data_IF_015077379657
#
_entry.id   IF_015077379657
#
_cell.length_a   1.000
_cell.length_b   1.000
_cell.length_c   1.000
_cell.angle_alpha   90.00
_cell.angle_beta   90.00
_cell.angle_gamma   90.00
#
_symmetry.space_group_name_H-M   'P 1'
#
loop_
_entity.id
_entity.type
_entity.pdbx_description
1 polymer ?
#
# COMPACT_ATOMS: atom_id res chain seq x y z
N UNK A 1 2.78 34.27 26.60
CA UNK A 1 4.47 33.31 26.89
C UNK A 1 3.83 31.68 27.01
N UNK A 2 3.22 31.30 28.48
CA UNK A 2 3.53 30.19 28.70
C UNK A 2 2.08 29.67 28.35
N UNK A 3 1.13 30.39 27.64
CA UNK A 3 -0.62 29.67 26.99
C UNK A 3 -0.16 29.14 25.55
N UNK A 4 0.72 29.92 25.36
CA UNK A 4 1.17 29.33 23.76
C UNK A 4 1.91 27.80 23.77
N UNK A 5 2.62 28.31 24.57
CA UNK A 5 3.81 26.92 24.40
C UNK A 5 2.50 26.08 25.06
N UNK A 6 1.49 25.79 26.13
CA UNK A 6 0.54 25.06 26.07
C UNK A 6 0.10 24.17 25.13
N UNK A 7 -0.92 25.18 24.31
CA UNK A 7 -1.62 25.23 23.59
C UNK A 7 -0.31 24.29 22.10
N UNK A 8 0.20 24.09 22.00
CA UNK A 8 1.68 24.01 21.04
C UNK A 8 1.98 22.47 21.30
N UNK A 9 2.07 22.15 22.83
CA UNK A 9 2.14 20.97 23.37
C UNK A 9 0.82 20.27 23.66
N UNK A 10 -0.22 20.64 23.42
CA UNK A 10 -1.94 19.58 23.34
C UNK A 10 -2.04 19.67 21.74
N UNK A 11 -1.69 20.75 21.16
CA UNK A 11 -1.76 20.20 19.60
C UNK A 11 -0.90 19.47 19.22
N UNK A 12 0.42 18.95 19.34
CA UNK A 12 1.37 17.66 19.23
C UNK A 12 0.88 16.72 19.56
N UNK A 13 0.55 16.45 20.90
CA UNK A 13 0.17 15.11 21.54
C UNK A 13 -1.10 14.85 20.99
N UNK A 14 -2.34 15.45 20.93
CA UNK A 14 -3.32 15.20 20.12
C UNK A 14 -3.24 14.72 18.51
N UNK A 15 -2.25 15.22 18.09
CA UNK A 15 -1.69 14.75 16.72
C UNK A 15 -1.11 13.18 16.89
N UNK A 16 -0.19 13.27 17.77
CA UNK A 16 0.51 11.61 17.75
C UNK A 16 -0.88 10.86 18.88
N UNK A 17 -1.51 11.07 19.43
CA UNK A 17 -2.55 10.37 19.96
C UNK A 17 -3.69 9.82 18.55
N UNK A 18 -3.73 10.91 17.30
CA UNK A 18 -4.47 10.68 16.52
C UNK A 18 -4.08 9.57 15.25
N UNK A 19 -2.32 9.77 15.31
CA UNK A 19 -1.90 8.55 14.15
C UNK A 19 -1.89 7.39 14.96
N UNK A 20 -1.83 7.42 15.71
CA UNK A 20 -1.73 6.22 17.23
C UNK A 20 -2.70 5.38 16.85
N UNK A 21 -4.09 5.52 16.62
CA UNK A 21 -5.12 5.91 17.02
C UNK A 21 -5.88 5.18 15.36
N UNK A 22 -4.96 5.64 14.33
CA UNK A 22 -5.45 5.70 13.28
C UNK A 22 -4.78 4.42 12.44
N UNK A 23 -3.33 4.32 12.67
CA UNK A 23 -2.58 3.28 12.55
C UNK A 23 -3.26 1.86 13.36
N UNK A 24 -3.99 1.70 14.37
CA UNK A 24 -4.25 0.80 14.86
C UNK A 24 -5.99 0.19 14.15
N UNK A 25 -6.79 1.50 13.97
CA UNK A 25 -8.18 1.30 13.15
C UNK A 25 -7.60 0.56 12.06
N UNK A 26 -6.46 1.45 10.81
CA UNK A 26 -5.83 0.78 9.83
C UNK A 26 -5.71 -0.66 10.23
N UNK A 27 -4.74 -1.09 11.04
CA UNK A 27 -4.27 -2.48 10.90
C UNK A 27 -5.94 -3.24 11.64
N UNK A 28 -6.39 -3.21 12.46
CA UNK A 28 -7.89 -3.83 13.14
C UNK A 28 -8.81 -3.95 11.58
N UNK A 29 -8.74 -2.74 11.31
CA UNK A 29 -9.88 -2.96 9.99
C UNK A 29 -9.05 -3.77 8.94
N UNK A 30 -7.80 -3.53 8.01
CA UNK A 30 -7.62 -4.05 7.79
C UNK A 30 -7.70 -6.10 7.27
N UNK A 31 -6.76 -5.91 8.79
CA UNK A 31 -6.72 -7.43 9.03
C UNK A 31 -8.48 -8.27 9.03
N UNK A 32 -9.50 -7.29 9.41
CA UNK A 32 -10.90 -8.35 9.09
C UNK A 32 -11.20 -7.65 7.84
N UNK A 33 -10.97 -7.06 7.21
CA UNK A 33 -11.15 -6.74 5.98
C UNK A 33 -10.26 -8.46 5.20
N UNK A 34 -9.08 -8.19 5.44
CA UNK A 34 -8.61 -9.00 4.62
C UNK A 34 -8.76 -11.15 4.86
N UNK A 35 -9.51 -10.78 6.42
CA UNK A 35 -10.38 -12.33 6.93
C UNK A 35 -11.34 -12.18 6.20
N UNK A 36 -12.72 -11.38 5.86
CA UNK A 36 -13.74 -11.42 5.48
C UNK A 36 -13.09 -11.68 3.80
N UNK A 37 -12.72 -11.11 2.91
CA UNK A 37 -12.24 -11.30 1.43
C UNK A 37 -11.51 -12.57 1.46
N UNK A 38 -10.71 -13.12 2.66
CA UNK A 38 -10.24 -14.65 2.34
C UNK A 38 -11.28 -15.44 2.70
N UNK A 39 -12.33 -15.60 3.47
CA UNK A 39 -13.23 -16.85 3.16
C UNK A 39 -14.67 -16.32 2.13
N UNK A 40 -14.68 -15.38 1.20
CA UNK A 40 -15.04 -15.37 0.23
C UNK A 40 -13.88 -16.24 -1.27
N UNK A 41 -13.08 -16.58 -0.85
CA UNK A 41 -11.87 -16.83 -1.58
C UNK A 41 -11.00 -16.28 -2.81
N UNK A 42 -11.27 -14.68 -2.06
CA UNK A 42 -10.58 -13.41 -3.00
C UNK A 42 -9.62 -13.32 -2.03
N UNK A 43 -8.47 -13.08 -2.86
CA UNK A 43 -7.09 -12.12 -2.51
C UNK A 43 -7.26 -11.66 -1.17
N UNK A 44 -6.44 -11.90 0.08
CA UNK A 44 -6.53 -10.77 1.17
C UNK A 44 -6.13 -9.79 1.14
N UNK A 45 -5.19 -9.29 0.01
CA UNK A 45 -4.74 -7.83 -0.62
C UNK A 45 -5.65 -7.15 -1.03
N UNK A 46 -6.83 -7.84 -1.80
CA UNK A 46 -7.96 -6.81 -2.23
C UNK A 46 -8.71 -5.52 -1.09
N UNK A 47 -8.98 -7.28 0.32
CA UNK A 47 -9.51 -6.38 1.48
C UNK A 47 -8.95 -5.60 1.95
N UNK A 48 -7.34 -5.70 1.60
CA UNK A 48 -6.58 -4.03 2.55
C UNK A 48 -6.97 -3.49 1.79
N UNK A 49 -7.30 -3.20 0.61
CA UNK A 49 -7.35 -1.78 0.03
C UNK A 49 -8.33 -1.48 -0.39
N UNK A 50 -9.11 -1.77 0.12
CA UNK A 50 -10.72 -1.55 0.46
C UNK A 50 -10.96 -0.98 1.64
N UNK A 51 -10.52 -1.57 2.50
CA UNK A 51 -10.49 -1.08 3.63
C UNK A 51 -10.11 0.27 3.63
N UNK A 52 -8.64 0.19 2.81
CA UNK A 52 -7.86 1.67 2.59
C UNK A 52 -8.82 2.62 2.14
N UNK A 53 -9.18 2.52 0.84
CA UNK A 53 -10.13 2.98 0.22
C UNK A 53 -11.52 3.67 1.14
N UNK A 54 -11.75 2.57 1.82
CA UNK A 54 -13.37 3.26 2.40
C UNK A 54 -12.93 4.26 4.07
N UNK A 55 -11.54 4.08 4.32
CA UNK A 55 -11.10 4.49 5.68
C UNK A 55 -10.44 6.28 4.89
N UNK A 56 -9.77 6.15 3.87
CA UNK A 56 -8.91 7.23 3.17
C UNK A 56 -9.81 8.29 2.54
N UNK A 57 -9.58 9.04 1.38
CA UNK A 57 -10.35 10.43 0.94
C UNK A 57 -11.17 10.23 0.19
N UNK A 58 -11.61 9.28 -0.26
CA UNK A 58 -12.40 8.52 -1.34
C UNK A 58 -13.27 8.11 -0.90
N UNK A 59 -13.16 7.45 0.86
CA UNK A 59 -14.56 7.31 1.24
C UNK A 59 -14.94 8.05 2.24
N UNK A 60 -14.60 7.64 3.63
CA UNK A 60 -14.79 8.79 5.30
C UNK A 60 -14.29 9.76 5.05
N UNK A 61 -13.39 9.87 4.74
CA UNK A 61 -11.78 11.10 4.67
C UNK A 61 -11.58 10.87 6.12
N UNK A 62 -11.82 9.60 6.61
CA UNK A 62 -10.81 9.55 8.19
C UNK A 62 -9.18 9.27 7.87
N UNK A 63 -8.52 9.07 7.14
CA UNK A 63 -7.54 9.69 6.26
C UNK A 63 -7.14 10.05 5.58
N UNK A 64 -6.73 11.52 5.78
CA UNK A 64 -6.10 12.93 4.71
C UNK A 64 -4.82 12.64 4.12
N UNK A 65 -4.67 13.76 3.11
CA UNK A 65 -3.34 13.70 2.45
C UNK A 65 -2.54 13.92 3.14
N UNK A 66 -2.28 14.78 4.75
CA UNK A 66 -1.05 15.21 5.25
C UNK A 66 -0.57 14.11 6.01
N UNK A 67 -2.14 12.99 6.66
CA UNK A 67 -1.59 11.54 7.34
C UNK A 67 -0.91 10.72 6.47
N UNK A 68 -1.52 10.58 4.94
CA UNK A 68 -0.83 9.85 3.80
C UNK A 68 0.31 9.90 3.75
N UNK A 69 0.74 11.72 3.83
CA UNK A 69 2.23 11.99 3.19
C UNK A 69 3.13 11.93 4.75
N UNK A 70 2.38 11.94 6.17
CA UNK A 70 3.31 11.77 7.36
C UNK A 70 3.76 10.21 7.26
N UNK A 71 2.78 9.10 6.71
CA UNK A 71 3.15 7.94 6.79
C UNK A 71 3.91 7.56 5.49
N UNK A 72 4.11 8.05 4.22
CA UNK A 72 4.73 7.38 3.39
C UNK A 72 5.76 6.91 3.71
N UNK A 73 6.97 7.10 4.12
CA UNK A 73 8.26 6.94 5.20
C UNK A 73 7.82 5.19 5.46
N UNK A 74 6.76 4.89 6.36
CA UNK A 74 6.51 3.96 6.82
C UNK A 74 5.96 3.24 5.71
N UNK A 75 5.38 3.41 4.42
CA UNK A 75 5.04 2.51 3.58
C UNK A 75 5.90 1.76 3.15
N UNK A 76 7.27 3.00 2.75
CA UNK A 76 8.50 2.14 2.00
C UNK A 76 9.27 1.44 3.00
N UNK A 77 9.69 1.88 4.35
CA UNK A 77 9.49 0.74 5.34
C UNK A 77 9.28 -0.28 5.25
N UNK A 78 7.84 -0.71 4.93
CA UNK A 78 7.15 -1.78 4.96
C UNK A 78 7.07 -2.40 3.42
N UNK A 79 7.48 -1.91 2.59
CA UNK A 79 7.68 -2.49 0.91
C UNK A 79 8.99 -2.76 0.95
N UNK A 80 9.90 -2.12 1.43
CA UNK A 80 11.48 -2.55 1.74
C UNK A 80 11.74 -4.19 2.27
N UNK A 81 10.78 -4.36 3.59
CA UNK A 81 10.27 -5.39 4.31
C UNK A 81 9.97 -6.73 3.70
N UNK A 82 8.99 -6.34 3.15
CA UNK A 82 8.26 -7.08 2.11
C UNK A 82 9.25 -7.69 0.97
N UNK A 83 9.73 -6.66 0.19
CA UNK A 83 10.79 -7.26 -0.81
C UNK A 83 12.03 -7.84 0.09
N UNK A 84 12.52 -7.53 0.79
CA UNK A 84 13.77 -8.44 1.81
C UNK A 84 13.38 -9.69 2.31
N UNK A 85 12.20 -9.87 2.86
CA UNK A 85 11.61 -11.30 2.71
C UNK A 85 11.29 -12.23 2.06
N UNK A 86 10.75 -11.56 0.73
CA UNK A 86 10.42 -12.60 -0.53
C UNK A 86 12.14 -12.71 -1.06
N UNK A 87 12.99 -11.92 -1.22
CA UNK A 87 14.29 -11.98 -1.61
C UNK A 87 15.29 -13.12 -0.65
N UNK A 88 14.94 -12.80 0.58
CA UNK A 88 14.95 -13.66 1.53
C UNK A 88 15.00 -15.70 1.07
N UNK A 89 13.97 -15.90 0.21
CA UNK A 89 13.57 -17.11 0.49
C UNK A 89 13.61 -17.28 -1.09
N UNK A 90 14.35 -16.82 -1.92
CA UNK A 90 14.87 -16.83 -3.37
C UNK A 90 16.28 -18.13 -3.16
N UNK A 91 16.14 -18.99 -3.30
CA UNK A 91 16.25 -20.19 -3.72
C UNK A 91 17.73 -20.48 -4.69
N UNK A 92 19.14 -20.10 -4.16
CA UNK A 92 20.01 -19.99 -5.06
C UNK A 92 20.05 -21.45 -6.68
N UNK A 93 19.59 -22.58 -5.99
CA UNK A 93 19.78 -23.57 -6.97
C UNK A 93 18.04 -23.47 -8.01
N UNK A 94 17.15 -22.96 -7.81
CA UNK A 94 16.06 -22.47 -8.44
C UNK A 94 16.41 -21.25 -9.12
N UNK A 95 17.67 -19.94 -8.77
CA UNK A 95 17.27 -19.28 -9.93
C UNK A 95 18.38 -19.75 -10.52
N UNK A 96 18.78 -20.53 -10.46
CA UNK A 96 20.50 -21.54 -11.36
C UNK A 96 20.02 -22.18 -12.31
N UNK A 97 18.45 -23.16 -12.24
CA UNK A 97 18.23 -23.72 -13.26
C UNK A 97 17.03 -22.53 -13.45
N UNK A 98 16.24 -22.18 -13.50
CA UNK A 98 14.76 -21.11 -13.81
C UNK A 98 15.36 -19.62 -13.66
N UNK A 99 16.44 -19.19 -14.09
CA UNK A 99 16.67 -17.62 -13.85
C UNK A 99 16.61 -16.74 -15.25
N UNK A 100 17.21 -17.81 -16.00
CA UNK A 100 17.23 -16.68 -17.38
C UNK A 100 15.27 -17.13 -17.93
N UNK A 101 14.63 -18.03 -17.81
CA UNK A 101 13.36 -18.16 -17.86
C UNK A 101 12.40 -17.18 -16.83
N UNK A 102 12.70 -16.85 -15.97
CA UNK A 102 12.14 -15.54 -15.21
C UNK A 102 12.37 -14.47 -15.24
N UNK A 103 13.59 -14.16 -15.86
CA UNK A 103 14.23 -12.88 -16.49
C UNK A 103 13.27 -12.94 -17.40
N UNK A 104 13.10 -13.72 -18.91
CA UNK A 104 12.33 -13.34 -19.69
C UNK A 104 10.76 -13.28 -19.93
N UNK A 105 10.24 -14.09 -18.68
CA UNK A 105 8.98 -13.78 -18.78
C UNK A 105 8.95 -12.93 -18.14
N UNK A 106 9.27 -11.95 -17.23
CA UNK A 106 9.37 -10.90 -16.09
C UNK A 106 9.18 -9.58 -17.25
N UNK A 107 10.44 -9.46 -17.70
CA UNK A 107 10.93 -8.69 -18.40
C UNK A 107 9.39 -8.48 -20.00
N UNK A 108 9.28 -9.70 -20.53
CA UNK A 108 8.00 -9.77 -21.36
C UNK A 108 6.56 -9.58 -21.23
N UNK A 109 6.25 -9.82 -20.09
CA UNK A 109 4.98 -10.02 -19.56
C UNK A 109 4.80 -8.23 -18.73
N UNK A 110 5.95 -7.79 -18.35
CA UNK A 110 6.21 -6.73 -17.71
C UNK A 110 5.96 -5.46 -19.03
N UNK A 111 6.85 -5.56 -20.02
CA UNK A 111 7.08 -4.37 -20.92
C UNK A 111 5.80 -5.02 -21.96
N UNK A 112 5.90 -5.90 -22.31
CA UNK A 112 3.84 -6.37 -23.66
C UNK A 112 2.96 -5.29 -22.46
N UNK A 113 2.34 -6.16 -20.96
CA UNK A 113 1.87 -5.44 -20.43
C UNK A 113 1.59 -4.07 -20.15
N UNK A 114 3.06 -3.34 -20.12
CA UNK A 114 2.95 -1.70 -20.24
C UNK A 114 3.13 -1.34 -21.55
N UNK A 115 3.37 -2.12 -22.81
CA UNK A 115 2.88 -1.58 -23.75
C UNK A 115 1.30 -1.38 -24.33
N UNK A 116 1.10 -2.76 -24.20
CA UNK A 116 -0.62 -2.38 -24.45
C UNK A 116 -1.56 -1.95 -23.70
N UNK A 117 -1.46 -2.10 -22.36
CA UNK A 117 -2.17 -1.27 -21.79
C UNK A 117 -1.98 0.36 -22.18
N UNK A 118 -1.06 1.09 -21.98
CA UNK A 118 -0.63 2.45 -22.27
C UNK A 118 -1.26 2.89 -24.22
N UNK A 119 -1.04 1.74 -25.32
CA UNK A 119 -0.95 1.51 -25.92
C UNK A 119 -3.37 1.73 -26.34
N UNK A 120 -4.00 0.77 -25.27
CA UNK A 120 -5.50 1.04 -25.20
C UNK A 120 -5.82 2.59 -24.90
N UNK A 121 -5.49 2.67 -23.91
CA UNK A 121 -5.93 3.85 -22.61
C UNK A 121 -5.07 4.68 -23.22
N UNK A 122 -4.27 4.60 -24.32
CA UNK A 122 -3.80 6.12 -25.07
C UNK A 122 -4.78 6.81 -25.96
N UNK A 123 -5.30 5.56 -26.54
CA UNK A 123 -5.77 5.86 -27.85
C UNK A 123 -7.58 5.81 -27.81
N UNK A 124 -7.71 4.87 -26.47
CA UNK A 124 -8.85 4.97 -25.92
C UNK A 124 -9.59 7.05 -25.82
N UNK A 125 -8.16 7.33 -24.62
CA UNK A 125 -8.21 8.47 -24.10
C UNK A 125 -7.89 9.60 -24.66
N UNK A 126 -7.97 9.22 -26.09
CA UNK A 126 -7.92 10.61 -27.47
C UNK A 126 -9.34 10.53 -28.12
N UNK A 127 -9.81 9.31 -27.88
CA UNK A 127 -11.59 9.02 -28.89
C UNK A 127 -12.35 9.31 -27.74
N UNK A 128 -12.29 9.72 -26.47
CA UNK A 128 -13.07 10.10 -25.40
C UNK A 128 -13.17 11.68 -25.33
#
# INVERSE_FOLDING_TARGET
MWEITINLIDKTSLFHLNILLLLGLALFGGTIGGRIFQKLKIPQVVGYIIIGILAGQSGFNIINKDIIRALQPFNYFALGLIGFMIGGELKRDVLRRYGRQFIIILFSEGFSAFAVVSLVVGFLGTLL
#
